data_IF_660183860338
#
_entry.id   IF_660183860338
#
_cell.length_a   1.000
_cell.length_b   1.000
_cell.length_c   1.000
_cell.angle_alpha   90.00
_cell.angle_beta   90.00
_cell.angle_gamma   90.00
#
_symmetry.space_group_name_H-M   'P 1'
#
loop_
_entity.id
_entity.type
_entity.pdbx_description
1 polymer ?
#
# COMPACT_ATOMS: atom_id res chain seq x y z
N UNK A 1 -27.27 22.87 34.55
CA UNK A 1 -27.38 21.18 34.91
C UNK A 1 -26.72 21.18 33.70
N UNK A 2 -25.20 20.35 33.63
CA UNK A 2 -24.09 20.02 32.83
C UNK A 2 -24.78 18.92 32.18
N UNK A 3 -24.91 19.11 30.70
CA UNK A 3 -23.01 18.65 30.10
C UNK A 3 -23.91 16.93 29.82
N UNK A 4 -23.54 16.88 28.20
CA UNK A 4 -22.73 16.03 27.41
C UNK A 4 -23.25 16.40 26.12
N UNK A 5 -21.64 16.74 25.67
CA UNK A 5 -20.87 16.11 25.07
C UNK A 5 -20.44 15.39 23.85
N UNK A 6 -20.21 16.00 22.97
CA UNK A 6 -19.11 15.45 22.17
C UNK A 6 -19.34 16.47 20.68
N UNK A 7 -17.88 17.16 21.26
CA UNK A 7 -16.97 17.94 19.88
C UNK A 7 -17.04 16.74 18.51
N UNK A 8 -17.31 16.95 17.88
CA UNK A 8 -17.93 16.91 16.42
C UNK A 8 -16.57 17.48 15.98
N UNK A 9 -15.34 17.61 16.62
CA UNK A 9 -13.65 17.73 16.18
C UNK A 9 -13.73 16.25 15.56
N UNK A 10 -14.26 16.59 14.64
CA UNK A 10 -13.51 14.71 13.60
C UNK A 10 -13.92 15.33 12.43
N UNK A 11 -12.66 16.42 12.02
CA UNK A 11 -11.97 16.38 10.56
C UNK A 11 -12.75 16.25 9.65
N UNK A 12 -12.96 18.25 9.22
CA UNK A 12 -13.26 18.07 7.63
C UNK A 12 -11.35 17.84 7.24
N UNK A 13 -11.01 16.64 7.47
CA UNK A 13 -10.26 15.92 6.55
C UNK A 13 -10.54 14.13 5.91
N UNK A 14 -12.06 14.63 5.36
CA UNK A 14 -12.44 13.18 4.69
C UNK A 14 -12.34 13.08 3.41
N UNK A 15 -11.46 13.98 2.22
CA UNK A 15 -12.11 14.12 0.81
C UNK A 15 -10.56 13.16 0.32
N UNK A 16 -9.07 13.34 1.22
CA UNK A 16 -8.00 13.48 1.04
C UNK A 16 -7.28 12.19 0.33
N UNK A 17 -7.72 11.09 -0.15
CA UNK A 17 -7.52 9.90 -1.01
C UNK A 17 -8.55 8.82 -0.68
N UNK A 18 -9.50 9.06 -2.03
CA UNK A 18 -10.16 8.26 -2.77
C UNK A 18 -9.93 6.70 -2.35
N UNK A 19 -8.52 6.61 -2.56
CA UNK A 19 -7.59 5.48 -2.03
C UNK A 19 -7.42 4.68 -1.41
N UNK A 20 -7.66 5.47 -0.23
CA UNK A 20 -7.99 4.99 1.12
C UNK A 20 -9.66 4.47 1.57
N UNK A 21 -9.82 5.17 1.03
CA UNK A 21 -11.74 5.01 1.50
C UNK A 21 -11.63 3.26 0.81
N UNK A 22 -11.45 3.12 -0.17
CA UNK A 22 -11.37 2.17 -0.98
C UNK A 22 -10.48 1.20 -0.04
N UNK A 23 -9.53 1.12 -0.06
CA UNK A 23 -8.89 0.43 1.30
C UNK A 23 -9.04 -0.07 2.68
N UNK A 24 -9.91 1.23 3.11
CA UNK A 24 -10.52 0.33 4.13
C UNK A 24 -11.87 -0.42 3.79
N UNK A 25 -12.39 0.05 2.68
CA UNK A 25 -13.73 -1.19 2.17
C UNK A 25 -13.16 -1.86 2.06
N UNK A 26 -11.94 -2.72 1.63
CA UNK A 26 -11.80 -4.32 1.41
C UNK A 26 -11.27 -4.13 -0.07
N UNK A 27 -11.55 -3.16 -1.02
CA UNK A 27 -11.46 -3.07 -2.29
C UNK A 27 -10.07 -2.39 -2.89
N UNK A 28 -9.23 -3.14 -2.56
CA UNK A 28 -7.63 -2.70 -3.15
C UNK A 28 -7.47 -2.94 -4.26
N UNK A 29 -8.53 -3.82 -4.95
CA UNK A 29 -8.45 -3.41 -6.73
C UNK A 29 -9.07 -2.56 -7.35
N UNK A 30 -10.28 -2.01 -6.53
CA UNK A 30 -10.77 -0.48 -7.03
C UNK A 30 -9.64 0.20 -6.69
N UNK A 31 -9.06 0.54 -5.67
CA UNK A 31 -8.21 1.68 -4.90
C UNK A 31 -6.78 1.68 -6.16
N UNK A 32 -6.24 0.52 -6.73
CA UNK A 32 -5.06 0.34 -7.56
C UNK A 32 -5.46 0.77 -8.39
N UNK A 33 -6.90 0.51 -9.10
CA UNK A 33 -7.07 0.90 -11.17
C UNK A 33 -7.58 2.35 -10.78
N UNK A 34 -8.42 2.96 -9.98
CA UNK A 34 -8.37 4.16 -9.70
C UNK A 34 -7.52 5.04 -9.50
N UNK A 35 -6.33 4.90 -8.98
CA UNK A 35 -4.83 5.29 -9.09
C UNK A 35 -4.25 5.17 -10.13
N UNK A 36 -3.70 4.35 -10.82
CA UNK A 36 -3.64 3.97 -12.09
C UNK A 36 -4.12 4.93 -13.52
N UNK A 37 -5.71 4.92 -13.33
CA UNK A 37 -5.80 5.69 -14.04
C UNK A 37 -5.75 7.48 -14.03
N UNK A 38 -6.03 7.90 -12.57
CA UNK A 38 -5.34 8.56 -12.40
C UNK A 38 -4.42 9.42 -12.80
N UNK A 39 -3.23 8.42 -12.40
CA UNK A 39 -2.00 9.23 -12.93
C UNK A 39 -1.33 8.48 -14.07
N UNK A 40 -1.71 7.29 -14.43
CA UNK A 40 -1.22 6.83 -16.12
C UNK A 40 -0.18 5.52 -15.52
N UNK A 41 0.04 5.42 -14.24
CA UNK A 41 1.38 5.13 -13.74
C UNK A 41 0.83 3.06 -14.37
N UNK A 42 2.23 2.26 -14.22
CA UNK A 42 1.88 1.02 -14.42
C UNK A 42 1.31 0.57 -13.39
N UNK A 43 0.60 -0.90 -13.99
CA UNK A 43 -0.33 -1.69 -12.52
C UNK A 43 0.77 -1.87 -11.40
N UNK A 44 1.67 -2.28 -11.56
CA UNK A 44 3.09 -2.44 -10.27
C UNK A 44 3.21 -1.21 -9.49
N UNK A 45 3.61 -0.17 -9.87
CA UNK A 45 3.68 1.37 -9.00
C UNK A 45 2.32 1.27 -8.70
N UNK A 46 0.80 1.63 -9.08
CA UNK A 46 -0.46 2.03 -9.05
C UNK A 46 -0.33 0.14 -7.54
N UNK A 47 -0.20 -0.52 -7.34
CA UNK A 47 -0.23 -1.66 -6.48
C UNK A 47 1.12 -1.14 -5.33
N UNK A 48 1.95 -1.05 -6.02
CA UNK A 48 3.15 -0.90 -4.54
C UNK A 48 2.75 0.72 -3.87
N UNK A 49 2.25 1.75 -4.77
CA UNK A 49 1.83 2.65 -4.07
C UNK A 49 0.45 2.56 -2.72
N UNK A 50 -0.78 1.54 -3.50
CA UNK A 50 -1.88 0.96 -2.64
C UNK A 50 -0.90 -0.07 -1.55
N UNK A 51 -0.29 -0.51 -1.94
CA UNK A 51 -0.02 -1.46 -0.49
C UNK A 51 0.97 -0.99 0.35
N UNK A 52 1.79 0.09 0.63
CA UNK A 52 2.19 1.08 1.45
C UNK A 52 1.54 1.61 1.75
N UNK A 53 0.27 2.40 1.35
CA UNK A 53 -0.99 3.15 1.67
C UNK A 53 -2.23 2.31 2.56
N UNK A 54 -1.38 0.90 2.44
CA UNK A 54 -2.15 -0.39 3.16
C UNK A 54 -1.75 -0.51 4.63
N UNK A 55 -0.37 -0.46 4.45
CA UNK A 55 0.98 -0.82 5.72
C UNK A 55 0.81 -0.15 6.46
N UNK A 56 0.73 1.27 6.27
CA UNK A 56 0.92 2.28 7.16
C UNK A 56 -1.02 2.45 7.94
N UNK A 57 -1.71 1.74 7.82
CA UNK A 57 -3.38 1.21 8.29
C UNK A 57 -3.03 0.13 8.61
N UNK A 58 -2.60 -0.83 8.48
CA UNK A 58 -2.60 -2.15 9.12
C UNK A 58 -3.83 -2.98 8.77
N UNK A 59 -3.72 -2.86 7.12
CA UNK A 59 -5.09 -3.16 6.57
C UNK A 59 -4.11 -4.34 6.05
N UNK A 60 -3.99 -6.17 6.22
CA UNK A 60 -2.99 -7.04 6.09
C UNK A 60 -3.52 -7.40 4.48
N UNK A 61 -2.74 -7.58 3.35
CA UNK A 61 -2.52 -8.27 2.42
C UNK A 61 -3.05 -9.89 2.71
N UNK A 62 -4.23 -9.96 1.85
CA UNK A 62 -4.65 -11.16 0.75
C UNK A 62 -3.92 -11.35 -0.21
N UNK A 63 -2.40 -11.34 -0.13
CA UNK A 63 -1.50 -11.55 -1.74
C UNK A 63 -0.25 -11.39 -1.14
N UNK A 64 0.48 -12.31 -1.25
CA UNK A 64 2.17 -12.69 -1.36
C UNK A 64 2.90 -11.99 -2.65
N UNK A 65 4.03 -12.61 -2.17
CA UNK A 65 4.68 -12.09 -3.58
C UNK A 65 6.08 -10.94 -3.02
N UNK A 66 6.75 -11.72 -1.51
CA UNK A 66 8.23 -12.40 -1.62
C UNK A 66 9.01 -10.74 -2.02
N UNK A 67 10.11 -11.09 -1.22
CA UNK A 67 11.03 -10.06 -1.32
C UNK A 67 12.06 -10.47 -2.45
N UNK A 68 12.73 -8.82 -3.07
CA UNK A 68 13.86 -9.17 -3.92
C UNK A 68 15.28 -9.66 -3.03
N UNK A 69 15.01 -10.25 -1.84
CA UNK A 69 16.55 -10.91 -1.06
C UNK A 69 16.99 -12.22 -1.71
N UNK A 70 16.64 -12.68 -2.49
CA UNK A 70 16.54 -13.53 -3.46
C UNK A 70 17.59 -13.67 -4.76
N UNK A 71 17.36 -12.52 -4.76
CA UNK A 71 18.57 -12.04 -6.21
C UNK A 71 19.91 -11.82 -5.88
N UNK A 72 20.04 -10.88 -4.62
CA UNK A 72 21.13 -10.79 -4.55
C UNK A 72 22.17 -11.80 -3.69
N UNK A 73 21.48 -12.82 -3.60
CA UNK A 73 22.17 -14.23 -3.09
C UNK A 73 22.56 -14.93 -3.96
N UNK A 74 22.20 -15.14 -5.65
CA UNK A 74 22.23 -15.70 -6.54
C UNK A 74 23.78 -14.94 -7.11
N UNK A 75 23.98 -13.78 -7.09
CA UNK A 75 24.59 -13.07 -7.44
C UNK A 75 26.13 -13.49 -6.66
N UNK A 76 26.11 -13.23 -5.69
CA UNK A 76 26.97 -13.43 -4.82
C UNK A 76 27.57 -15.35 -5.07
N UNK A 77 26.77 -16.14 -4.88
CA UNK A 77 27.42 -17.00 -5.22
C UNK A 77 27.76 -17.67 -6.66
N UNK A 78 27.29 -16.81 -7.56
CA UNK A 78 27.93 -16.77 -9.18
C UNK A 78 29.13 -16.45 -9.08
N UNK A 79 29.26 -15.31 -8.30
CA UNK A 79 30.68 -14.77 -8.46
C UNK A 79 31.92 -15.31 -7.85
N UNK A 80 31.53 -15.85 -6.37
CA UNK A 80 32.37 -16.57 -5.75
C UNK A 80 32.64 -17.88 -6.35
N UNK A 81 31.92 -18.64 -7.10
CA UNK A 81 32.37 -20.13 -7.79
C UNK A 81 33.21 -19.46 -9.32
N UNK A 82 32.96 -18.57 -9.56
CA UNK A 82 33.89 -18.03 -11.08
C UNK A 82 35.44 -17.62 -10.71
N UNK A 83 35.35 -17.45 -9.52
CA UNK A 83 36.64 -17.04 -8.46
C UNK A 83 37.64 -18.34 -7.86
N UNK A 84 36.93 -19.30 -7.95
CA UNK A 84 37.90 -20.37 -7.37
C UNK A 84 37.95 -21.45 -8.71
#
# INVERSE_FOLDING_TARGET
MATIDFENIESQNNSDNKYLELCKKGRYIEAVKVYKDDTGCGLAEAKAYIDNLRSEYGVQPQSAGQGCMVAVSILIIVSFLIFL
#
